data_IF_975808693405
#
_entry.id   IF_975808693405
#
_cell.length_a   1.000
_cell.length_b   1.000
_cell.length_c   1.000
_cell.angle_alpha   90.00
_cell.angle_beta   90.00
_cell.angle_gamma   90.00
#
_symmetry.space_group_name_H-M   'P 1'
#
loop_
_entity.id
_entity.type
_entity.pdbx_description
1 polymer ?
#
# COMPACT_ATOMS: atom_id res chain seq x y z
N UNK A 1 -0.31 15.53 -20.98
CA UNK A 1 0.26 15.19 -22.34
C UNK A 1 0.21 17.25 -22.92
N UNK A 2 1.61 17.44 -23.53
CA UNK A 2 2.06 18.38 -24.25
C UNK A 2 1.42 18.37 -25.69
N UNK A 3 0.10 18.93 -26.18
CA UNK A 3 0.45 19.36 -27.04
C UNK A 3 1.24 20.07 -28.11
N UNK A 4 1.80 19.14 -28.94
CA UNK A 4 2.63 19.78 -30.04
C UNK A 4 1.48 20.87 -30.55
N UNK A 5 1.55 22.61 -30.16
CA UNK A 5 1.46 23.46 -30.78
C UNK A 5 1.58 22.87 -32.45
N UNK A 6 1.03 23.16 -33.46
CA UNK A 6 1.25 23.28 -34.58
C UNK A 6 1.35 24.48 -34.99
N UNK A 7 2.95 24.12 -35.83
CA UNK A 7 3.98 25.40 -36.31
C UNK A 7 2.95 26.15 -37.55
N UNK A 8 1.89 27.62 -36.65
CA UNK A 8 1.46 28.70 -37.39
C UNK A 8 1.91 29.39 -38.68
N UNK A 9 1.56 29.56 -39.26
CA UNK A 9 1.70 30.04 -40.14
C UNK A 9 2.49 31.08 -39.85
N UNK A 10 4.13 31.23 -40.70
CA UNK A 10 4.75 32.89 -40.37
C UNK A 10 4.03 33.71 -40.09
N UNK A 11 4.00 34.85 -39.04
CA UNK A 11 3.94 35.95 -38.88
C UNK A 11 4.25 36.68 -39.46
N UNK A 12 3.51 38.05 -39.72
CA UNK A 12 4.01 38.79 -40.75
C UNK A 12 5.61 39.52 -40.20
N UNK A 13 5.19 39.62 -39.07
CA UNK A 13 7.20 39.81 -38.99
C UNK A 13 8.24 38.57 -39.29
N UNK A 14 7.60 37.90 -38.99
CA UNK A 14 9.19 36.79 -39.25
C UNK A 14 9.17 36.37 -40.96
N UNK A 15 7.77 36.72 -41.59
CA UNK A 15 7.96 36.64 -43.20
C UNK A 15 8.55 38.25 -43.68
N UNK A 16 8.32 39.02 -43.03
CA UNK A 16 9.37 39.93 -43.05
C UNK A 16 10.31 40.65 -42.57
N UNK A 17 11.13 39.86 -41.90
CA UNK A 17 12.72 39.21 -41.27
C UNK A 17 13.34 38.14 -42.22
N UNK A 18 12.41 37.25 -43.03
CA UNK A 18 13.06 36.53 -43.52
C UNK A 18 13.31 37.42 -45.47
N UNK A 19 12.58 38.53 -45.70
CA UNK A 19 12.66 38.66 -46.67
C UNK A 19 13.64 40.03 -46.53
N UNK A 20 13.81 40.48 -45.33
CA UNK A 20 15.00 41.54 -44.83
C UNK A 20 16.19 40.62 -45.03
N UNK A 21 16.87 39.20 -45.05
CA UNK A 21 17.89 38.89 -44.91
C UNK A 21 18.34 38.18 -46.40
N UNK A 22 17.46 38.16 -46.93
CA UNK A 22 17.09 37.95 -48.63
C UNK A 22 18.12 38.89 -49.23
N UNK A 23 17.14 40.07 -48.88
CA UNK A 23 17.50 41.73 -49.47
C UNK A 23 19.33 41.73 -49.21
N UNK A 24 19.66 41.51 -47.72
CA UNK A 24 21.35 41.34 -47.24
C UNK A 24 21.82 40.92 -47.92
N UNK A 25 21.72 39.20 -48.18
CA UNK A 25 22.55 38.62 -48.89
C UNK A 25 22.75 39.08 -50.62
N UNK A 26 21.66 39.33 -51.17
CA UNK A 26 21.48 39.74 -52.17
C UNK A 26 23.01 41.08 -52.43
N UNK A 27 22.38 42.04 -51.24
CA UNK A 27 23.33 43.23 -51.09
C UNK A 27 24.57 42.86 -51.11
N UNK A 28 25.40 41.83 -50.17
CA UNK A 28 26.54 41.57 -50.15
C UNK A 28 27.04 40.66 -51.64
N UNK A 29 26.35 39.64 -52.16
CA UNK A 29 26.76 39.27 -52.89
C UNK A 29 27.04 40.54 -54.44
N UNK A 30 26.31 41.16 -54.65
CA UNK A 30 26.21 42.62 -55.19
C UNK A 30 27.75 43.50 -54.62
N UNK A 31 27.94 43.65 -53.53
CA UNK A 31 28.99 44.17 -53.06
C UNK A 31 30.92 43.17 -53.24
N UNK A 32 29.85 42.13 -53.43
CA UNK A 32 31.68 40.92 -53.59
C UNK A 32 31.72 40.93 -55.08
N UNK A 33 30.81 41.22 -56.00
CA UNK A 33 31.34 41.52 -57.30
C UNK A 33 31.37 42.91 -57.80
N UNK A 34 30.94 43.56 -57.20
CA UNK A 34 31.71 44.90 -57.43
C UNK A 34 33.05 44.99 -57.33
N UNK A 35 33.90 44.40 -56.09
CA UNK A 35 35.05 44.34 -56.06
C UNK A 35 36.14 43.82 -56.87
N UNK A 36 35.48 42.93 -57.19
CA UNK A 36 36.30 41.98 -58.11
C UNK A 36 36.62 42.70 -59.94
N UNK A 37 35.20 43.05 -60.19
CA UNK A 37 34.87 43.88 -61.65
C UNK A 37 35.60 45.04 -61.50
N UNK A 38 36.05 45.79 -60.25
CA UNK A 38 36.99 46.79 -59.77
C UNK A 38 38.40 46.51 -59.96
N UNK A 39 38.77 45.49 -59.69
CA UNK A 39 40.46 44.67 -59.73
C UNK A 39 40.08 44.25 -61.38
N UNK A 40 39.20 43.54 -61.70
CA UNK A 40 39.61 43.48 -63.13
C UNK A 40 39.46 44.72 -63.74
N UNK A 41 38.83 45.69 -63.74
CA UNK A 41 39.18 46.88 -64.69
C UNK A 41 40.38 47.41 -64.30
N UNK A 42 40.90 47.93 -63.31
CA UNK A 42 42.08 48.09 -63.08
C UNK A 42 43.35 47.56 -63.44
N UNK A 43 42.86 46.13 -64.03
CA UNK A 43 44.05 45.06 -65.03
C UNK A 43 43.98 45.40 -66.34
N UNK A 44 42.79 45.32 -66.91
CA UNK A 44 42.39 45.58 -68.46
C UNK A 44 42.58 46.87 -68.42
N UNK A 45 42.50 48.17 -67.67
CA UNK A 45 43.70 49.40 -67.88
C UNK A 45 44.84 49.22 -67.85
N UNK A 46 45.25 48.70 -67.12
CA UNK A 46 46.86 47.86 -67.21
C UNK A 46 47.27 47.38 -68.67
N UNK A 47 46.75 46.42 -69.09
CA UNK A 47 47.01 46.29 -70.35
C UNK A 47 46.58 46.57 -71.67
N UNK A 48 45.95 47.90 -71.48
CA UNK A 48 45.42 49.25 -72.30
C UNK A 48 44.58 48.13 -73.13
N UNK A 49 43.93 46.94 -72.46
CA UNK A 49 42.36 46.54 -73.39
C UNK A 49 41.08 47.39 -73.10
N UNK A 50 41.07 48.21 -73.88
CA UNK A 50 39.76 49.15 -73.66
C UNK A 50 38.57 49.42 -73.68
N UNK A 51 38.18 48.25 -74.85
CA UNK A 51 36.84 46.93 -75.08
C UNK A 51 36.41 46.76 -73.93
N UNK A 52 37.67 46.22 -72.76
CA UNK A 52 37.21 45.15 -72.17
C UNK A 52 37.23 46.15 -70.53
N UNK A 53 37.58 46.58 -70.63
CA UNK A 53 37.29 48.19 -69.81
C UNK A 53 35.86 48.78 -69.74
N UNK A 54 35.46 49.43 -71.16
CA UNK A 54 34.60 49.75 -71.47
C UNK A 54 33.29 48.64 -70.62
N UNK A 55 33.04 47.51 -71.17
CA UNK A 55 32.62 46.70 -70.66
C UNK A 55 32.45 46.71 -69.18
N UNK A 56 33.45 46.44 -68.33
CA UNK A 56 33.74 46.44 -67.24
C UNK A 56 33.13 47.42 -66.53
N UNK A 57 33.28 48.80 -66.98
CA UNK A 57 32.46 50.35 -66.52
C UNK A 57 31.16 49.87 -66.57
N UNK A 58 30.26 49.29 -67.63
CA UNK A 58 29.29 49.07 -67.91
C UNK A 58 28.53 48.27 -66.70
N UNK A 59 29.09 47.16 -66.23
CA UNK A 59 28.43 46.36 -65.29
C UNK A 59 28.91 46.51 -64.11
N UNK A 60 29.67 47.72 -63.87
CA UNK A 60 29.97 48.22 -62.44
C UNK A 60 29.13 49.39 -62.67
N UNK A 61 28.67 50.39 -63.20
CA UNK A 61 27.03 51.15 -63.42
C UNK A 61 26.22 50.03 -63.14
N UNK A 62 26.30 49.03 -63.68
CA UNK A 62 24.23 48.34 -63.48
C UNK A 62 24.73 47.62 -61.89
N UNK A 63 25.80 46.99 -61.19
CA UNK A 63 26.06 47.05 -60.10
C UNK A 63 25.62 48.29 -59.16
N UNK A 64 25.95 49.29 -59.08
CA UNK A 64 25.82 50.62 -58.58
C UNK A 64 24.09 51.07 -58.28
N UNK A 65 24.00 50.90 -59.65
CA UNK A 65 22.30 51.26 -59.63
C UNK A 65 21.41 50.33 -58.79
N UNK A 66 21.82 48.71 -58.95
CA UNK A 66 21.17 47.50 -57.93
C UNK A 66 21.36 47.75 -56.56
N UNK A 67 22.87 48.34 -55.97
CA UNK A 67 23.08 48.47 -54.80
C UNK A 67 22.33 49.77 -54.25
N UNK A 68 21.80 51.03 -55.03
CA UNK A 68 21.10 51.47 -54.55
C UNK A 68 19.60 51.37 -54.51
N UNK A 69 19.38 50.60 -55.45
CA UNK A 69 17.66 50.09 -55.57
C UNK A 69 17.56 48.87 -54.57
N UNK A 70 18.51 48.00 -54.02
CA UNK A 70 18.58 47.15 -52.60
C UNK A 70 18.59 47.62 -51.69
N UNK A 71 19.12 48.89 -50.88
CA UNK A 71 19.42 50.21 -50.10
C UNK A 71 18.22 50.50 -49.81
N UNK A 72 17.53 51.04 -50.90
CA UNK A 72 16.04 51.56 -51.26
C UNK A 72 15.13 50.58 -50.43
N UNK A 73 15.06 49.14 -50.91
CA UNK A 73 14.35 48.25 -50.35
C UNK A 73 14.25 47.32 -49.18
N UNK A 74 16.17 47.68 -48.70
CA UNK A 74 16.02 47.60 -46.92
C UNK A 74 15.16 48.53 -46.51
N UNK A 75 15.64 49.43 -46.76
CA UNK A 75 15.04 51.10 -46.00
C UNK A 75 13.65 50.83 -45.66
N UNK A 76 13.06 50.46 -46.82
CA UNK A 76 11.48 50.48 -46.71
C UNK A 76 11.27 48.78 -46.00
N UNK A 77 11.85 48.21 -45.77
CA UNK A 77 11.44 46.67 -45.05
C UNK A 77 11.99 47.34 -43.94
N UNK A 78 13.29 47.60 -43.01
CA UNK A 78 13.56 47.60 -41.89
C UNK A 78 11.65 48.84 -41.32
N UNK A 79 11.24 49.73 -41.50
CA UNK A 79 10.07 50.46 -41.43
C UNK A 79 8.99 49.61 -41.10
N UNK A 80 8.98 48.81 -41.82
CA UNK A 80 7.08 47.79 -42.37
C UNK A 80 8.07 46.56 -40.96
N UNK A 81 9.44 46.54 -40.73
CA UNK A 81 9.67 45.64 -39.30
C UNK A 81 9.63 46.22 -38.26
N UNK A 82 9.62 47.35 -38.07
CA UNK A 82 9.45 48.34 -36.60
C UNK A 82 7.80 48.43 -36.33
N UNK A 83 7.32 48.23 -37.29
CA UNK A 83 5.48 48.04 -37.25
C UNK A 83 5.28 46.55 -37.10
N UNK A 84 5.58 46.11 -37.63
CA UNK A 84 5.12 44.52 -37.74
C UNK A 84 5.85 43.81 -36.23
N UNK A 85 6.81 44.19 -35.67
CA UNK A 85 7.36 43.36 -34.65
C UNK A 85 6.99 43.83 -33.25
N UNK A 86 6.28 45.48 -33.40
CA UNK A 86 5.28 45.74 -31.97
C UNK A 86 4.09 44.74 -32.32
N UNK A 87 3.75 44.25 -33.25
CA UNK A 87 2.11 43.59 -33.72
C UNK A 87 2.31 42.65 -32.99
N UNK A 88 3.55 41.85 -33.40
CA UNK A 88 4.00 40.70 -33.12
C UNK A 88 4.61 40.38 -31.45
N UNK A 89 4.98 41.24 -30.85
CA UNK A 89 5.44 41.32 -29.47
C UNK A 89 3.81 41.48 -28.43
N UNK A 90 3.11 42.43 -29.37
CA UNK A 90 1.60 42.58 -28.47
C UNK A 90 1.47 40.93 -28.49
N UNK A 91 1.13 40.55 -29.31
CA UNK A 91 0.44 39.17 -29.66
C UNK A 91 1.34 37.98 -28.99
N UNK A 92 2.37 38.09 -28.65
CA UNK A 92 3.07 37.08 -27.55
C UNK A 92 2.98 37.58 -26.27
N UNK A 93 2.67 38.70 -25.85
CA UNK A 93 2.56 39.49 -24.31
C UNK A 93 0.88 38.81 -23.98
N UNK A 94 0.20 38.78 -25.29
CA UNK A 94 -0.99 38.36 -24.69
C UNK A 94 -1.45 36.90 -24.60
N UNK A 95 -0.66 36.42 -25.74
CA UNK A 95 -0.66 34.85 -25.64
C UNK A 95 -0.26 34.22 -23.99
N UNK A 96 1.05 34.64 -23.57
CA UNK A 96 1.68 34.68 -22.66
C UNK A 96 0.99 34.91 -21.29
N UNK A 97 -0.06 35.82 -20.99
CA UNK A 97 -0.76 36.61 -20.60
C UNK A 97 -1.96 35.33 -19.93
N UNK A 98 -2.40 35.05 -21.36
CA UNK A 98 -3.44 33.48 -21.23
C UNK A 98 -2.84 32.49 -20.75
N UNK A 99 -1.80 31.97 -21.10
CA UNK A 99 -0.99 30.85 -20.24
C UNK A 99 -0.16 30.91 -18.92
N UNK A 100 -0.70 31.96 -18.38
CA UNK A 100 0.00 32.69 -17.07
C UNK A 100 -1.53 32.39 -15.79
N UNK A 101 -2.78 32.85 -16.83
CA UNK A 101 -4.10 32.80 -16.30
C UNK A 101 -4.52 31.59 -15.98
N UNK A 102 -3.97 30.49 -16.92
CA UNK A 102 -4.08 29.18 -17.18
C UNK A 102 -3.62 28.51 -15.94
N UNK A 103 -2.72 28.70 -16.12
CA UNK A 103 -1.51 28.15 -14.98
C UNK A 103 -1.74 28.59 -13.54
N UNK A 104 -2.40 29.93 -13.40
CA UNK A 104 -2.86 29.87 -11.79
C UNK A 104 -4.62 29.61 -11.38
N UNK A 105 -5.11 29.19 -12.03
CA UNK A 105 -6.51 28.84 -12.37
C UNK A 105 -6.21 27.37 -11.75
N UNK A 106 -5.16 26.48 -12.93
CA UNK A 106 -4.93 25.47 -12.57
C UNK A 106 -4.32 25.04 -11.08
N UNK A 107 -3.85 25.99 -10.65
CA UNK A 107 -2.88 25.87 -9.27
C UNK A 107 -3.88 26.43 -8.24
N UNK A 108 -4.79 27.04 -8.72
CA UNK A 108 -5.91 27.08 -7.56
C UNK A 108 -7.16 26.11 -7.12
N UNK A 109 -7.33 25.32 -8.57
CA UNK A 109 -7.78 24.37 -8.50
C UNK A 109 -7.15 23.14 -7.60
N UNK A 110 -5.58 22.68 -7.95
CA UNK A 110 -4.57 21.69 -7.22
C UNK A 110 -4.93 22.34 -5.65
N UNK A 111 -4.49 23.45 -5.41
CA UNK A 111 -4.68 23.79 -4.00
C UNK A 111 -5.63 23.72 -3.38
N UNK A 112 -7.18 23.82 -4.35
CA UNK A 112 -8.39 23.72 -2.87
C UNK A 112 -8.38 22.13 -2.98
N UNK A 113 -8.10 21.16 -4.15
CA UNK A 113 -8.28 19.54 -3.82
C UNK A 113 -6.82 19.13 -2.56
N UNK A 114 -6.31 19.55 -2.46
CA UNK A 114 -4.93 19.20 -2.05
C UNK A 114 -5.93 19.57 -0.16
N UNK A 115 -6.25 21.01 -0.17
CA UNK A 115 -7.03 21.07 1.85
C UNK A 115 -8.29 20.36 1.64
N UNK A 116 -8.89 19.68 0.94
CA UNK A 116 -9.68 18.70 0.86
C UNK A 116 -9.20 17.85 1.19
N UNK A 117 -8.41 17.38 0.67
CA UNK A 117 -7.25 16.07 1.06
C UNK A 117 -6.89 15.93 2.23
N UNK A 118 -6.58 17.35 3.09
CA UNK A 118 -6.04 17.56 3.64
C UNK A 118 -6.79 17.06 5.29
N UNK A 119 -7.94 17.79 5.03
CA UNK A 119 -9.13 17.81 5.69
C UNK A 119 -9.49 16.40 5.80
N UNK A 120 -9.66 15.48 5.31
CA UNK A 120 -10.23 13.81 5.46
C UNK A 120 -9.24 13.53 6.20
N UNK A 121 -7.92 13.62 5.90
CA UNK A 121 -6.38 13.08 6.85
C UNK A 121 -6.57 13.24 7.92
N UNK A 122 -6.97 14.49 8.39
CA UNK A 122 -7.17 15.00 9.61
C UNK A 122 -8.00 14.65 10.39
N UNK A 123 -8.90 14.22 9.62
CA UNK A 123 -10.35 13.38 10.37
C UNK A 123 -9.68 12.16 10.79
N UNK A 124 -9.12 11.30 9.63
CA UNK A 124 -8.40 9.81 9.82
C UNK A 124 -7.43 9.84 10.92
N UNK A 125 -6.88 10.89 11.14
CA UNK A 125 -5.55 10.73 11.89
C UNK A 125 -6.09 11.10 13.03
N UNK A 126 -6.96 11.99 13.49
CA UNK A 126 -7.87 11.99 14.65
C UNK A 126 -8.61 10.21 15.52
N UNK A 127 -9.82 10.09 14.18
CA UNK A 127 -9.70 8.82 14.93
C UNK A 127 -9.06 7.77 14.79
N UNK A 128 -7.70 7.57 14.06
CA UNK A 128 -6.51 6.55 14.50
C UNK A 128 -6.22 6.72 15.72
N UNK A 129 -6.09 7.86 16.25
CA UNK A 129 -5.22 8.68 17.91
C UNK A 129 -6.46 8.23 18.95
N UNK A 130 -7.68 8.40 18.40
CA UNK A 130 -8.67 8.37 19.51
C UNK A 130 -8.84 6.81 19.68
N UNK A 131 -8.73 5.40 18.60
CA UNK A 131 -9.06 4.12 18.74
C UNK A 131 -7.52 3.89 19.55
N UNK A 132 -6.09 4.92 19.18
CA UNK A 132 -4.76 3.93 20.31
C UNK A 132 -5.26 4.64 21.66
N UNK A 133 -6.01 5.82 21.77
CA UNK A 133 -6.40 5.61 23.36
C UNK A 133 -6.63 4.70 24.11
N UNK A 134 -8.10 4.72 23.55
CA UNK A 134 -9.37 3.62 23.85
C UNK A 134 -8.32 2.19 23.97
N UNK A 135 -7.67 1.94 22.68
CA UNK A 135 -6.98 0.43 23.30
C UNK A 135 -6.13 0.83 24.00
N UNK A 136 -5.59 1.37 24.92
CA UNK A 136 -4.40 1.76 26.14
C UNK A 136 -5.55 2.01 27.13
N UNK A 137 -7.00 2.45 26.81
CA UNK A 137 -7.55 2.13 28.99
C UNK A 137 -8.17 1.25 28.74
N UNK A 138 -8.56 0.31 27.69
CA UNK A 138 -9.13 -1.00 27.85
C UNK A 138 -8.20 -1.86 27.92
N UNK A 139 -6.71 -2.01 27.83
CA UNK A 139 -5.68 -2.43 28.36
C UNK A 139 -5.56 -2.31 29.94
N UNK A 140 -5.55 -1.38 30.41
CA UNK A 140 -5.68 -0.95 31.69
C UNK A 140 -6.09 -1.72 33.25
N UNK A 141 -7.25 -1.93 32.56
CA UNK A 141 -8.04 -3.23 33.63
C UNK A 141 -7.82 -4.33 33.30
N UNK A 142 -7.21 -5.10 32.21
CA UNK A 142 -6.88 -6.10 32.39
C UNK A 142 -5.70 -6.47 32.81
N UNK A 143 -4.91 -5.42 32.88
CA UNK A 143 -3.45 -5.21 33.03
C UNK A 143 -2.98 -5.30 34.95
N UNK A 144 -4.17 -4.40 35.21
CA UNK A 144 -4.29 -4.65 36.86
C UNK A 144 -4.71 -5.66 37.47
N UNK A 145 -5.88 -6.65 37.18
CA UNK A 145 -6.44 -7.37 37.54
C UNK A 145 -5.53 -8.83 36.97
N UNK A 146 -4.32 -8.98 36.21
CA UNK A 146 -3.36 -9.95 35.65
C UNK A 146 -2.18 -9.63 36.94
N UNK A 147 -2.00 -8.55 37.18
CA UNK A 147 -0.72 -7.87 38.52
C UNK A 147 -1.53 -8.13 39.83
N UNK A 148 -2.95 -8.31 40.13
CA UNK A 148 -3.62 -8.47 41.49
C UNK A 148 -2.96 -9.75 41.76
N UNK A 149 -3.79 -10.50 40.72
CA UNK A 149 -3.77 -12.25 40.31
C UNK A 149 -2.56 -12.90 40.54
N UNK A 150 -1.08 -12.14 40.27
CA UNK A 150 -0.11 -12.48 40.18
C UNK A 150 0.43 -12.54 41.54
N UNK A 151 0.24 -11.03 42.65
CA UNK A 151 0.58 -11.34 43.64
C UNK A 151 0.24 -12.08 44.19
N UNK A 152 -1.40 -12.45 43.89
CA UNK A 152 -2.39 -13.65 44.78
C UNK A 152 -1.50 -14.99 44.45
N UNK A 153 -1.17 -15.23 43.69
CA UNK A 153 -0.42 -16.34 43.17
C UNK A 153 1.12 -16.65 44.07
N UNK A 154 1.55 -15.50 43.79
CA UNK A 154 3.41 -15.30 44.73
C UNK A 154 2.92 -15.94 45.98
N UNK A 155 1.95 -14.97 47.21
CA UNK A 155 0.89 -15.37 48.12
C UNK A 155 0.73 -16.95 48.75
N UNK A 156 -0.11 -17.23 47.72
CA UNK A 156 -0.28 -18.60 47.95
C UNK A 156 0.38 -19.90 46.95
N UNK A 157 1.55 -19.73 46.70
CA UNK A 157 2.77 -20.12 46.49
C UNK A 157 3.81 -20.16 47.61
N UNK A 158 3.88 -19.12 48.52
CA UNK A 158 4.79 -19.03 49.61
C UNK A 158 3.90 -19.45 50.83
N UNK A 159 2.63 -19.38 50.80
CA UNK A 159 2.22 -20.49 51.75
C UNK A 159 2.21 -21.66 51.67
N UNK A 160 3.09 -22.19 52.59
CA UNK A 160 3.80 -23.54 52.70
C UNK A 160 2.09 -24.53 52.37
N UNK A 161 1.76 -25.37 51.89
CA UNK A 161 0.53 -26.10 52.20
C UNK A 161 0.44 -26.64 53.19
N UNK A 162 -0.54 -26.87 54.75
CA UNK A 162 -0.69 -27.27 55.85
C UNK A 162 -0.67 -28.26 55.95
N UNK A 163 0.02 -29.47 56.30
CA UNK A 163 -0.65 -30.77 55.73
C UNK A 163 -1.66 -31.20 56.51
N UNK A 164 -2.55 -31.91 55.92
CA UNK A 164 -3.68 -32.15 56.76
C UNK A 164 -3.82 -33.32 58.27
N UNK A 165 -3.88 -32.85 58.98
CA UNK A 165 -3.48 -34.03 60.25
C UNK A 165 -5.41 -34.44 60.06
N UNK A 166 -5.36 -35.47 59.22
CA UNK A 166 -6.73 -36.16 59.76
C UNK A 166 -6.21 -37.22 60.39
N UNK A 167 -7.14 -38.00 60.97
CA UNK A 167 -7.03 -38.97 61.98
C UNK A 167 -6.80 -40.23 61.06
N UNK A 168 -5.47 -41.15 61.00
CA UNK A 168 -5.26 -42.79 60.74
C UNK A 168 -6.02 -43.79 61.77
N UNK A 169 -7.48 -44.02 61.47
CA UNK A 169 -8.13 -45.07 61.63
C UNK A 169 -7.64 -46.14 60.71
N UNK A 170 -6.63 -47.03 61.17
CA UNK A 170 -6.71 -47.93 60.34
C UNK A 170 -7.31 -48.64 59.68
N UNK A 171 -8.20 -48.70 58.05
CA UNK A 171 -8.87 -49.32 57.20
C UNK A 171 -8.72 -50.38 57.31
N UNK A 172 -9.91 -51.31 58.15
CA UNK A 172 -9.71 -53.00 57.81
C UNK A 172 -10.10 -53.55 56.54
N UNK A 173 -9.08 -53.05 55.69
CA UNK A 173 -9.07 -53.47 54.41
C UNK A 173 -9.97 -55.15 54.00
N UNK A 174 -9.63 -56.14 54.72
CA UNK A 174 -10.40 -57.25 54.66
C UNK A 174 -11.51 -57.37 54.99
N UNK A 175 -12.18 -55.95 56.09
CA UNK A 175 -13.75 -55.92 56.14
C UNK A 175 -14.42 -54.89 55.39
N UNK A 176 -13.70 -53.94 54.72
CA UNK A 176 -14.05 -54.03 53.07
C UNK A 176 -13.73 -54.93 52.06
N UNK A 177 -13.10 -55.61 51.95
CA UNK A 177 -13.96 -56.88 50.44
C UNK A 177 -14.66 -57.74 51.09
N UNK A 178 -14.66 -58.17 52.14
CA UNK A 178 -15.96 -59.11 52.79
C UNK A 178 -17.71 -58.48 52.66
N UNK A 179 -17.34 -57.11 52.68
CA UNK A 179 -18.54 -56.38 52.17
C UNK A 179 -19.08 -56.06 50.94
N UNK A 180 -18.13 -56.01 50.09
CA UNK A 180 -17.84 -56.19 49.07
C UNK A 180 -18.35 -56.99 48.52
N UNK A 181 -18.24 -58.46 48.69
CA UNK A 181 -17.96 -59.43 48.37
C UNK A 181 -19.94 -60.11 48.68
N UNK A 182 -20.08 -59.65 49.70
CA UNK A 182 -21.35 -59.63 49.98
C UNK A 182 -22.55 -58.93 49.17
N UNK A 183 -22.12 -57.86 49.19
CA UNK A 183 -22.77 -57.02 47.58
C UNK A 183 -22.62 -57.29 46.39
N UNK A 184 -21.64 -58.18 45.93
CA UNK A 184 -21.58 -58.89 44.99
C UNK A 184 -22.11 -59.93 44.96
N UNK A 185 -22.13 -60.78 45.78
CA UNK A 185 -23.40 -61.81 46.18
C UNK A 185 -24.79 -61.67 46.24
N UNK A 186 -24.97 -60.18 46.50
CA UNK A 186 -26.80 -59.95 46.35
C UNK A 186 -26.99 -60.00 47.39
N UNK A 187 -26.46 -59.76 48.97
CA UNK A 187 -26.68 -60.50 50.69
C UNK A 187 -27.43 -58.91 50.66
N UNK A 188 -26.40 -57.77 50.62
CA UNK A 188 -27.03 -56.40 50.40
C UNK A 188 -27.34 -55.82 49.51
N UNK A 189 -28.46 -55.62 49.74
CA UNK A 189 -29.75 -54.89 48.22
C UNK A 189 -29.35 -53.47 48.84
N UNK A 190 -29.55 -53.04 49.87
CA UNK A 190 -29.54 -51.12 50.22
C UNK A 190 -28.83 -50.99 51.00
N UNK A 191 -28.02 -50.45 51.10
CA UNK A 191 -26.54 -49.52 52.27
C UNK A 191 -27.33 -48.65 52.54
N UNK A 192 -26.81 -48.34 53.86
CA UNK A 192 -27.73 -46.92 54.45
C UNK A 192 -25.99 -46.48 54.77
N UNK A 193 -26.01 -44.93 54.20
CA UNK A 193 -24.58 -44.34 54.70
C UNK A 193 -24.35 -43.98 56.37
N UNK A 194 -23.36 -44.15 57.04
CA UNK A 194 -22.91 -43.76 57.83
C UNK A 194 -21.29 -43.97 58.40
N UNK A 195 -20.85 -44.59 57.59
CA UNK A 195 -19.10 -45.01 57.59
C UNK A 195 -18.65 -44.63 56.27
N UNK A 196 -17.67 -43.70 56.80
CA UNK A 196 -16.64 -43.27 55.48
C UNK A 196 -16.40 -44.37 54.61
N UNK A 197 -15.72 -45.69 55.28
CA UNK A 197 -15.25 -46.78 54.27
C UNK A 197 -16.06 -47.49 53.63
N UNK A 198 -17.17 -47.94 54.67
CA UNK A 198 -18.21 -48.93 53.67
C UNK A 198 -19.01 -47.94 52.30
N UNK A 199 -19.15 -46.35 52.72
CA UNK A 199 -19.36 -45.67 51.41
C UNK A 199 -19.00 -45.46 50.48
N UNK A 200 -17.40 -45.70 50.53
CA UNK A 200 -16.38 -45.88 49.30
C UNK A 200 -16.90 -46.92 48.96
N UNK A 201 -16.69 -48.01 49.83
CA UNK A 201 -16.66 -49.67 49.64
C UNK A 201 -17.94 -49.84 48.20
N UNK A 202 -19.11 -49.01 49.22
CA UNK A 202 -20.17 -49.18 48.08
C UNK A 202 -20.60 -48.38 46.73
N UNK A 203 -19.77 -47.18 46.97
CA UNK A 203 -19.38 -46.34 45.51
C UNK A 203 -18.52 -47.56 44.68
N UNK A 204 -17.61 -47.96 44.94
CA UNK A 204 -16.84 -49.27 44.51
C UNK A 204 -17.82 -50.02 43.71
N UNK A 205 -18.66 -50.88 44.74
CA UNK A 205 -19.27 -51.81 43.94
C UNK A 205 -20.14 -51.11 43.11
N UNK A 206 -20.76 -50.34 43.06
CA UNK A 206 -21.75 -49.61 42.18
C UNK A 206 -21.24 -49.75 40.93
N UNK A 207 -19.95 -48.72 40.78
CA UNK A 207 -19.06 -49.10 39.65
C UNK A 207 -18.62 -49.76 38.56
N UNK A 208 -18.24 -51.29 39.57
CA UNK A 208 -18.09 -52.16 39.41
C UNK A 208 -19.36 -52.75 38.24
N UNK A 209 -20.71 -52.99 38.75
CA UNK A 209 -22.09 -53.37 38.35
C UNK A 209 -21.91 -52.60 37.33
N UNK A 210 -21.78 -51.16 36.98
CA UNK A 210 -22.30 -50.16 35.76
C UNK A 210 -20.81 -51.06 34.68
N UNK A 211 -20.05 -51.39 35.17
CA UNK A 211 -18.87 -51.25 33.83
C UNK A 211 -19.30 -52.86 33.45
N UNK A 212 -19.61 -53.77 34.30
CA UNK A 212 -20.37 -55.11 34.05
C UNK A 212 -20.81 -55.15 32.97
N UNK A 213 -22.47 -54.04 33.80
CA UNK A 213 -23.39 -53.68 32.27
C UNK A 213 -23.12 -53.11 31.45
N UNK A 214 -22.05 -52.09 30.61
CA UNK A 214 -21.86 -51.74 29.73
C UNK A 214 -21.01 -52.68 29.24
N UNK A 215 -20.60 -53.60 29.42
CA UNK A 215 -19.21 -54.59 28.64
C UNK A 215 -20.33 -55.45 28.38
N UNK A 216 -21.82 -56.30 29.16
CA UNK A 216 -22.76 -56.68 28.65
C UNK A 216 -23.50 -56.28 27.80
N UNK A 217 -24.23 -55.21 27.50
CA UNK A 217 -24.63 -53.92 25.91
C UNK A 217 -23.21 -53.71 25.01
N UNK A 218 -22.53 -53.75 25.61
CA UNK A 218 -21.26 -53.85 24.32
C UNK A 218 -20.89 -54.97 23.21
N UNK A 219 -21.27 -56.05 24.44
CA UNK A 219 -21.25 -57.27 23.88
C UNK A 219 -22.91 -57.75 23.08
N UNK A 220 -23.29 -57.43 23.82
CA UNK A 220 -24.96 -58.11 22.86
C UNK A 220 -25.19 -56.71 21.19
N UNK A 221 -24.62 -55.59 21.25
CA UNK A 221 -24.27 -54.87 20.01
C UNK A 221 -22.98 -55.18 19.51
N UNK A 222 -22.81 -56.23 19.33
CA UNK A 222 -22.21 -57.45 18.40
C UNK A 222 -20.67 -56.68 18.63
N UNK A 223 -20.31 -55.78 19.50
CA UNK A 223 -18.75 -54.73 19.88
C UNK A 223 -17.83 -56.00 20.30
N UNK A 224 -16.43 -55.98 20.40
CA UNK A 224 -15.69 -56.79 20.85
C UNK A 224 -15.12 -56.00 22.18
N UNK A 225 -15.21 -55.57 23.50
CA UNK A 225 -15.22 -54.71 24.51
C UNK A 225 -14.28 -55.58 25.03
N UNK A 226 -13.04 -55.13 25.08
CA UNK A 226 -12.18 -55.99 26.53
C UNK A 226 -13.11 -55.87 27.79
N UNK A 227 -13.12 -57.17 28.68
CA UNK A 227 -13.40 -57.49 29.64
C UNK A 227 -12.61 -56.65 30.88
N UNK A 228 -13.90 -56.27 31.49
CA UNK A 228 -13.46 -55.45 32.81
C UNK A 228 -13.01 -57.08 34.05
N UNK A 229 -11.60 -55.93 33.91
CA UNK A 229 -11.00 -56.77 35.45
C UNK A 229 -12.12 -57.58 36.45
N UNK A 230 -13.03 -56.49 36.90
CA UNK A 230 -13.90 -56.31 38.52
C UNK A 230 -14.77 -57.60 38.13
N UNK A 231 -14.97 -57.80 36.42
CA UNK A 231 -16.01 -59.60 36.44
C UNK A 231 -15.43 -60.44 36.94
N UNK A 232 -13.73 -61.21 37.27
CA UNK A 232 -13.45 -62.24 38.01
C UNK A 232 -13.41 -62.13 39.24
N UNK A 233 -14.46 -60.91 39.83
CA UNK A 233 -14.90 -60.51 41.40
C UNK A 233 -15.72 -60.77 41.74
N UNK A 234 -17.15 -61.36 40.58
CA UNK A 234 -18.50 -61.70 40.91
C UNK A 234 -18.37 -62.82 40.62
N UNK A 235 -19.36 -63.36 41.31
CA UNK A 235 -20.29 -64.71 41.32
C UNK A 235 -20.74 -64.94 39.54
N UNK A 236 -20.38 -66.24 38.83
CA UNK A 236 -20.80 -66.19 37.41
C UNK A 236 -21.86 -65.72 36.90
N UNK A 237 -22.86 -66.06 37.51
CA UNK A 237 -24.35 -65.91 37.79
C UNK A 237 -25.05 -65.04 37.87
N UNK A 238 -24.41 -63.91 39.09
CA UNK A 238 -24.63 -62.73 39.38
C UNK A 238 -24.12 -61.37 37.83
N UNK A 239 -22.96 -61.83 37.62
CA UNK A 239 -22.42 -60.96 36.13
C UNK A 239 -23.29 -61.22 34.82
N UNK A 240 -23.84 -62.67 34.85
CA UNK A 240 -24.66 -62.84 33.76
C UNK A 240 -25.95 -62.10 34.23
N UNK A 241 -26.53 -62.18 34.66
CA UNK A 241 -27.59 -61.59 35.48
C UNK A 241 -27.55 -60.13 34.84
N UNK A 242 -26.44 -59.41 35.47
CA UNK A 242 -26.32 -57.85 35.48
C UNK A 242 -25.87 -57.59 33.52
N UNK A 243 -24.91 -58.52 32.75
CA UNK A 243 -24.85 -58.25 31.43
C UNK A 243 -26.52 -58.59 31.27
N UNK A 244 -27.19 -59.02 30.96
CA UNK A 244 -28.30 -59.67 30.69
C UNK A 244 -29.30 -58.31 30.70
N UNK A 245 -29.45 -58.18 31.75
CA UNK A 245 -30.22 -56.98 32.05
C UNK A 245 -31.81 -56.83 31.92
N UNK A 246 -31.92 -57.58 33.13
CA UNK A 246 -33.33 -57.87 33.82
C UNK A 246 -33.12 -56.95 34.98
#
# INVERSE_FOLDING_TARGET
MLKLVEKGTRTRYEALAAQKAKAQERQAQAEQARVKITEDLAQALADENLKQAQSLRTQLRALDELREDTQLELGALEERLREARRDHVRGEVETLRAELEQIAAESEEAASAFEEAKRVFDVAQNEYQLGVELRRDRRRSPMARMLELTKELELLEEAEPAEPVGPAGAVDEAAIEDYLARCRAGEIKTHTAGDPALDEAYGRYQSEREEIRRYGMAKRRGCEPREPECVALWPRQRAREIMRGR
#
